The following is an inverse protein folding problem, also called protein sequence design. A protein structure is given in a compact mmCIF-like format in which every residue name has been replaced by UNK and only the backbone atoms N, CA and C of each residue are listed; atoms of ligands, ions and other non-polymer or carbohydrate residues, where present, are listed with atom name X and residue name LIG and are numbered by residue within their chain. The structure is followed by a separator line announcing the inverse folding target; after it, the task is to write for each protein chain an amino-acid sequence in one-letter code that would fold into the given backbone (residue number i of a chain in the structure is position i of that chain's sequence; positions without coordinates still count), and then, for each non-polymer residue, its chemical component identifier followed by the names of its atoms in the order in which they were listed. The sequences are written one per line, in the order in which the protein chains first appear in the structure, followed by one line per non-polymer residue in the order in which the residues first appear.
data_IF_648457811668
#
_entry.id   IF_648457811668
#
_cell.length_a   1.000
_cell.length_b   1.000
_cell.length_c   1.000
_cell.angle_alpha   90.00
_cell.angle_beta   90.00
_cell.angle_gamma   90.00
#
_symmetry.space_group_name_H-M   'P 1'
#
loop_
_entity.id
_entity.type
_entity.pdbx_description
1 polymer ?
#
# COMPACT_ATOMS: atom_id res chain seq x y z
N UNK A 1 9.59 16.72 36.77
CA UNK A 1 11.23 16.50 35.96
C UNK A 1 11.04 15.09 34.76
N UNK A 2 10.92 16.09 33.47
CA UNK A 2 11.01 14.85 32.35
C UNK A 2 12.29 14.78 32.58
N UNK A 3 12.76 13.20 32.23
CA UNK A 3 13.66 12.89 32.53
C UNK A 3 13.80 12.12 30.80
N UNK A 4 14.27 12.99 29.78
CA UNK A 4 14.91 12.63 28.79
C UNK A 4 15.89 11.55 28.34
N UNK A 5 15.45 10.02 28.78
CA UNK A 5 16.01 9.32 28.21
C UNK A 5 16.30 9.24 27.15
N UNK A 6 18.17 8.77 26.79
CA UNK A 6 18.38 9.73 25.25
C UNK A 6 18.19 8.23 24.57
N UNK A 7 17.30 8.77 23.86
CA UNK A 7 17.12 7.62 22.20
C UNK A 7 18.17 6.79 22.05
N UNK A 8 18.31 5.85 22.39
CA UNK A 8 19.77 5.14 21.20
C UNK A 8 19.19 5.11 20.06
N UNK A 9 20.26 5.51 19.33
CA UNK A 9 20.53 5.24 18.14
C UNK A 9 20.27 3.85 17.65
N UNK A 10 19.53 3.62 17.23
CA UNK A 10 18.98 1.89 16.64
C UNK A 10 19.84 1.74 15.03
N UNK A 11 19.85 0.54 14.80
CA UNK A 11 20.15 0.03 13.32
C UNK A 11 19.04 -0.81 13.49
N UNK A 12 18.10 -0.49 12.45
CA UNK A 12 17.14 -1.16 11.87
C UNK A 12 16.87 -1.89 10.60
N UNK A 13 16.91 -3.48 10.87
CA UNK A 13 17.14 -3.77 9.18
C UNK A 13 15.83 -4.18 8.64
N UNK A 14 15.40 -3.61 7.81
CA UNK A 14 14.31 -3.75 6.71
C UNK A 14 14.54 -5.30 5.69
N UNK A 15 13.97 -6.44 6.12
CA UNK A 15 13.33 -7.35 5.77
C UNK A 15 12.08 -7.58 4.33
N UNK A 16 12.34 -7.70 2.97
CA UNK A 16 11.19 -8.21 2.56
C UNK A 16 11.69 -8.94 1.05
N UNK A 17 10.55 -9.67 0.43
CA UNK A 17 11.20 -10.13 -0.74
C UNK A 17 11.51 -8.63 -2.12
N UNK A 18 11.28 -7.54 -2.00
CA UNK A 18 11.55 -7.00 -2.59
C UNK A 18 11.27 -5.24 -2.17
N UNK A 19 12.06 -4.59 -2.36
CA UNK A 19 11.90 -3.10 -2.16
C UNK A 19 12.20 -2.09 -3.61
N UNK A 20 11.21 -1.72 -4.25
CA UNK A 20 11.04 -1.30 -5.94
C UNK A 20 9.97 0.16 -5.17
N UNK A 21 10.59 0.46 -5.96
CA UNK A 21 9.35 2.14 -6.02
C UNK A 21 7.76 2.43 -6.22
N UNK A 22 7.35 1.01 -6.93
CA UNK A 22 6.19 0.84 -7.59
C UNK A 22 5.04 0.28 -7.05
N UNK A 23 5.30 -0.29 -5.78
CA UNK A 23 4.63 -1.53 -4.84
C UNK A 23 3.89 -0.74 -3.92
N UNK A 24 2.94 -0.98 -3.58
CA UNK A 24 2.53 -0.11 -1.90
C UNK A 24 3.40 -0.70 -0.99
N UNK A 25 3.32 -1.89 -0.62
CA UNK A 25 4.35 -2.02 0.68
C UNK A 25 6.02 -1.26 0.22
N UNK A 26 6.57 -1.25 -0.82
CA UNK A 26 7.95 -0.59 -0.83
C UNK A 26 7.92 1.14 -0.55
N UNK A 27 6.71 1.56 -1.35
CA UNK A 27 6.49 2.94 -0.49
C UNK A 27 5.86 3.32 0.69
N UNK A 28 5.65 2.51 1.72
CA UNK A 28 4.74 2.64 3.06
C UNK A 28 6.29 1.87 3.54
N UNK A 29 6.90 1.41 3.06
CA UNK A 29 8.33 0.91 4.05
C UNK A 29 9.42 2.28 3.68
N UNK A 30 9.11 2.82 2.95
CA UNK A 30 10.02 4.36 2.70
C UNK A 30 9.65 4.93 3.56
N UNK A 31 8.10 5.54 3.84
CA UNK A 31 7.53 6.32 4.87
C UNK A 31 8.12 6.38 6.06
N UNK A 32 8.03 4.53 6.48
CA UNK A 32 8.61 4.25 8.00
C UNK A 32 10.22 4.28 7.83
N UNK A 33 10.75 3.97 6.79
CA UNK A 33 12.02 4.68 6.77
C UNK A 33 12.84 6.16 7.06
N UNK A 34 11.74 6.64 6.20
CA UNK A 34 12.01 8.66 6.65
C UNK A 34 11.20 8.85 7.60
N UNK A 35 10.28 8.24 8.59
CA UNK A 35 10.20 8.77 9.98
C UNK A 35 11.02 8.21 10.99
N UNK A 36 11.96 6.73 10.79
CA UNK A 36 13.21 6.33 11.17
C UNK A 36 13.73 6.81 11.61
N UNK A 37 14.50 7.23 10.47
CA UNK A 37 15.87 8.60 10.41
C UNK A 37 15.40 9.92 10.86
N UNK A 38 14.32 10.33 11.06
CA UNK A 38 14.05 11.15 11.48
C UNK A 38 14.00 11.72 13.06
N UNK A 39 13.88 10.30 13.31
CA UNK A 39 13.79 9.67 15.16
C UNK A 39 15.09 9.49 15.58
N UNK A 40 15.83 9.68 14.35
CA UNK A 40 17.70 9.36 14.53
C UNK A 40 18.36 7.58 14.67
N UNK A 41 17.51 6.67 13.83
CA UNK A 41 17.72 5.84 13.71
C UNK A 41 18.21 5.67 12.28
N UNK A 42 19.40 4.30 12.12
CA UNK A 42 20.06 3.49 10.69
C UNK A 42 18.92 2.69 10.47
N UNK A 43 18.75 2.56 9.00
CA UNK A 43 18.00 1.76 8.26
C UNK A 43 18.32 0.93 7.61
N UNK A 44 18.22 -0.22 7.24
CA UNK A 44 19.53 -1.62 5.93
C UNK A 44 18.25 -2.03 5.83
N UNK A 45 18.87 -2.96 4.51
CA UNK A 45 17.46 -3.84 3.77
C UNK A 45 18.11 -5.15 3.53
N UNK A 46 17.69 -5.71 3.16
CA UNK A 46 17.55 -7.52 2.84
C UNK A 46 16.44 -7.68 2.45
N UNK A 47 16.77 -7.79 1.08
CA UNK A 47 15.68 -8.73 0.08
C UNK A 47 16.09 -9.03 -1.01
N UNK A 48 15.21 -9.40 -1.83
CA UNK A 48 15.82 -10.29 -3.62
C UNK A 48 15.89 -9.12 -4.26
N UNK A 49 15.16 -8.00 -4.67
CA UNK A 49 15.40 -7.03 -5.19
C UNK A 49 15.16 -5.48 -4.32
N UNK A 50 16.22 -4.83 -4.77
CA UNK A 50 15.84 -3.64 -3.71
C UNK A 50 16.64 -2.53 -4.55
N UNK A 51 15.83 -1.28 -4.34
CA UNK A 51 16.22 -0.07 -5.02
C UNK A 51 16.90 1.45 -4.14
N UNK A 52 17.45 0.20 -3.02
CA UNK A 52 17.57 1.40 -1.71
C UNK A 52 19.37 1.55 -2.26
N UNK A 53 19.92 2.62 -1.05
CA UNK A 53 21.06 2.52 -0.96
C UNK A 53 21.82 1.41 -1.18
N UNK A 54 22.86 1.15 -2.20
CA UNK A 54 23.88 -0.14 -2.24
C UNK A 54 24.18 -0.73 -1.32
N UNK A 55 25.22 0.83 -0.30
CA UNK A 55 25.91 1.01 0.81
C UNK A 55 25.30 -0.07 2.11
N UNK A 56 23.96 0.41 1.84
CA UNK A 56 22.96 -0.19 3.36
C UNK A 56 21.98 -1.46 2.59
N UNK A 57 22.66 -1.69 1.56
CA UNK A 57 21.38 -3.17 1.60
C UNK A 57 22.20 -4.20 0.82
N UNK A 58 21.51 -5.82 1.33
CA UNK A 58 22.23 -6.83 1.05
C UNK A 58 20.86 -7.49 -0.12
N UNK A 59 21.53 -7.71 -1.08
CA UNK A 59 20.80 -8.22 -2.04
C UNK A 59 21.04 -9.73 -2.05
N UNK A 60 19.19 -10.51 -1.84
CA UNK A 60 19.69 -12.04 -2.11
C UNK A 60 18.81 -12.67 -3.17
N UNK A 61 19.34 -13.41 -4.61
CA UNK A 61 17.94 -13.56 -5.20
C UNK A 61 17.06 -14.09 -5.08
N UNK A 62 17.18 -15.24 -4.09
CA UNK A 62 16.05 -16.26 -3.36
C UNK A 62 15.10 -16.06 -2.84
N UNK A 63 15.46 -14.37 -1.99
CA UNK A 63 14.69 -13.68 -1.28
C UNK A 63 13.07 -13.36 -1.94
N UNK A 64 13.29 -13.06 -3.51
CA UNK A 64 12.41 -12.56 -4.45
C UNK A 64 11.45 -13.64 -4.77
N UNK A 65 10.46 -13.36 -4.67
CA UNK A 65 9.21 -14.24 -5.10
C UNK A 65 9.54 -14.94 -6.47
N UNK A 66 9.52 -14.24 -7.48
CA UNK A 66 9.88 -14.60 -8.63
C UNK A 66 11.19 -15.30 -9.40
N UNK A 67 12.33 -15.27 -8.28
CA UNK A 67 12.99 -16.14 -8.29
C UNK A 67 12.76 -18.04 -8.77
N UNK A 68 13.49 -18.39 -9.85
CA UNK A 68 12.90 -19.72 -10.75
C UNK A 68 12.43 -20.96 -9.58
N UNK A 69 13.41 -21.32 -8.52
CA UNK A 69 13.22 -22.17 -7.65
C UNK A 69 12.13 -22.14 -6.56
N UNK A 70 11.73 -20.04 -5.96
CA UNK A 70 10.62 -20.01 -5.04
C UNK A 70 9.72 -20.05 -6.03
N UNK A 71 9.39 -19.54 -7.31
CA UNK A 71 8.01 -19.87 -8.04
C UNK A 71 7.81 -21.29 -8.60
N UNK A 72 8.69 -22.40 -8.81
CA UNK A 72 8.50 -23.88 -8.43
C UNK A 72 8.00 -24.35 -7.27
N UNK A 73 8.78 -24.10 -6.09
CA UNK A 73 8.35 -24.51 -4.47
C UNK A 73 7.05 -24.16 -4.46
N UNK A 74 6.58 -22.56 -4.86
CA UNK A 74 5.12 -21.94 -4.47
C UNK A 74 3.95 -22.81 -5.58
N UNK A 75 4.54 -22.74 -6.86
CA UNK A 75 3.22 -24.21 -7.51
C UNK A 75 3.30 -24.97 -7.06
N UNK A 76 4.15 -25.68 -6.78
CA UNK A 76 4.05 -26.89 -6.02
C UNK A 76 2.94 -27.45 -4.91
N UNK A 77 3.47 -26.18 -3.52
CA UNK A 77 3.17 -25.87 -2.91
C UNK A 77 1.50 -25.49 -2.85
N UNK A 78 0.87 -24.96 -3.82
CA UNK A 78 -0.71 -24.38 -3.86
C UNK A 78 -1.21 -24.92 -4.75
N UNK A 79 -0.94 -25.91 -5.50
CA UNK A 79 -1.15 -26.76 -6.62
C UNK A 79 -1.75 -28.06 -6.20
N UNK A 80 -1.62 -28.36 -5.15
CA UNK A 80 -1.26 -29.96 -4.59
C UNK A 80 -2.09 -30.22 -3.42
N UNK A 81 -2.41 -31.13 -3.11
CA UNK A 81 -3.13 -31.15 -1.72
C UNK A 81 -1.84 -32.47 -0.44
N UNK A 82 -1.12 -33.23 -1.16
CA UNK A 82 0.08 -34.07 -0.89
C UNK A 82 1.39 -33.55 -0.97
N UNK A 83 2.07 -33.40 -0.20
CA UNK A 83 3.41 -32.72 -0.14
C UNK A 83 4.21 -33.98 -0.93
N UNK A 84 4.79 -33.66 -1.72
CA UNK A 84 6.04 -34.80 -2.51
C UNK A 84 7.41 -34.35 -0.97
N UNK A 85 7.77 -35.42 -0.73
CA UNK A 85 9.02 -35.22 0.13
C UNK A 85 9.83 -34.59 -0.62
N UNK A 86 10.04 -34.10 -1.38
CA UNK A 86 11.44 -33.19 -2.31
C UNK A 86 10.78 -31.99 -2.09
N UNK A 87 9.44 -31.22 -2.28
CA UNK A 87 9.53 -30.26 -1.49
C UNK A 87 9.81 -29.49 -0.49
N UNK A 88 9.72 -30.70 0.74
CA UNK A 88 10.15 -30.39 2.41
C UNK A 88 11.68 -30.04 2.08
N UNK A 89 12.54 -31.08 1.23
CA UNK A 89 14.06 -30.59 1.33
C UNK A 89 14.27 -29.56 0.70
N UNK A 90 13.57 -29.56 -0.32
CA UNK A 90 14.40 -27.89 -1.21
C UNK A 90 13.43 -26.49 -0.71
N UNK A 91 12.27 -26.53 0.56
CA UNK A 91 12.33 -25.57 1.31
C UNK A 91 13.59 -25.18 2.43
N UNK A 92 13.54 -26.38 2.87
CA UNK A 92 14.49 -26.34 3.66
C UNK A 92 15.96 -25.82 3.35
N UNK A 93 16.65 -26.51 1.98
CA UNK A 93 17.98 -26.03 1.62
C UNK A 93 17.64 -24.39 1.38
N UNK A 94 16.87 -23.85 0.81
CA UNK A 94 16.78 -22.79 0.58
C UNK A 94 16.67 -21.64 1.47
N UNK A 95 15.85 -22.31 2.51
CA UNK A 95 15.56 -21.35 3.94
C UNK A 95 16.69 -21.64 5.06
N UNK A 96 17.74 -22.68 4.75
CA UNK A 96 18.72 -22.69 5.38
C UNK A 96 20.42 -21.31 4.72
N UNK A 97 20.24 -21.92 2.98
CA UNK A 97 20.99 -20.31 2.47
C UNK A 97 20.18 -19.49 2.91
N UNK A 98 19.42 -18.45 2.68
CA UNK A 98 18.51 -17.79 3.29
C UNK A 98 18.87 -17.04 4.88
N UNK A 99 18.54 -17.89 5.54
CA UNK A 99 18.61 -17.58 7.02
C UNK A 99 20.48 -17.54 7.45
N UNK A 100 21.66 -18.13 6.81
CA UNK A 100 22.84 -17.60 6.90
C UNK A 100 23.02 -16.43 6.41
N UNK A 101 22.73 -15.74 5.39
CA UNK A 101 22.49 -14.51 4.79
C UNK A 101 22.00 -13.30 5.94
N UNK A 102 20.67 -13.73 6.58
CA UNK A 102 20.34 -12.79 7.12
C UNK A 102 21.16 -12.76 8.37
N UNK A 103 21.96 -13.83 8.78
CA UNK A 103 22.89 -13.55 9.92
C UNK A 103 23.87 -12.86 9.41
N UNK A 104 24.20 -13.30 8.35
CA UNK A 104 25.47 -12.14 7.93
C UNK A 104 24.98 -10.70 7.95
N UNK A 105 23.66 -10.65 7.33
CA UNK A 105 23.17 -8.89 7.51
C UNK A 105 23.00 -8.54 8.42
N UNK A 106 22.80 -9.14 9.52
CA UNK A 106 22.29 -8.50 10.94
C UNK A 106 24.10 -8.29 11.64
N UNK A 107 24.60 -9.01 11.37
CA UNK A 107 26.29 -9.12 12.08
C UNK A 107 26.77 -8.21 11.09
N UNK A 108 27.11 -7.73 9.71
CA UNK A 108 27.55 -6.49 9.24
C UNK A 108 26.99 -5.42 9.46
N UNK A 109 26.04 -5.05 9.81
CA UNK A 109 25.24 -3.62 10.17
C UNK A 109 25.02 -3.28 11.62
N UNK A 110 25.30 -4.88 12.27
CA UNK A 110 24.91 -4.67 13.88
C UNK A 110 23.39 -4.37 14.10
N UNK A 111 22.73 -4.76 13.63
CA UNK A 111 20.87 -4.80 13.50
C UNK A 111 20.51 -5.00 14.48
N UNK A 112 19.75 -4.05 15.56
CA UNK A 112 19.46 -4.05 16.77
C UNK A 112 17.73 -4.65 16.47
N UNK A 113 17.40 -4.50 15.64
CA UNK A 113 15.82 -4.49 15.55
C UNK A 113 15.58 -4.82 14.19
N UNK A 114 14.57 -6.10 13.53
CA UNK A 114 14.23 -6.58 12.30
C UNK A 114 12.84 -6.02 12.00
N UNK A 115 12.32 -5.23 10.76
CA UNK A 115 10.77 -4.62 10.29
C UNK A 115 10.61 -5.47 9.25
N UNK A 116 10.19 -6.58 9.40
CA UNK A 116 9.75 -7.37 8.76
C UNK A 116 8.07 -7.42 8.01
N UNK A 117 8.58 -6.85 6.33
CA UNK A 117 7.39 -6.23 5.38
C UNK A 117 6.67 -7.44 4.52
N UNK A 118 5.74 -8.15 5.05
CA UNK A 118 5.12 -8.85 4.55
C UNK A 118 5.26 -9.88 4.11
N UNK A 119 6.44 -10.58 4.65
CA UNK A 119 6.76 -11.74 4.20
C UNK A 119 6.40 -12.74 5.23
N UNK A 120 6.06 -12.40 6.44
CA UNK A 120 5.68 -13.28 7.58
C UNK A 120 4.30 -13.33 7.26
N UNK A 121 3.10 -12.21 6.46
CA UNK A 121 1.84 -12.48 5.95
C UNK A 121 1.19 -13.33 5.15
N UNK A 122 1.78 -13.64 3.71
CA UNK A 122 1.33 -14.17 3.00
C UNK A 122 2.49 -15.08 2.28
N UNK A 123 2.34 -16.81 2.05
CA UNK A 123 3.32 -17.45 1.60
C UNK A 123 3.49 -17.44 -0.04
N UNK A 124 4.00 -15.88 -0.32
CA UNK A 124 4.83 -15.99 -1.70
C UNK A 124 6.50 -16.62 -1.62
N UNK A 125 7.11 -16.68 -0.39
CA UNK A 125 8.14 -17.23 -0.86
C UNK A 125 8.13 -18.15 0.86
N UNK A 126 7.68 -19.12 0.45
CA UNK A 126 7.99 -20.46 1.96
C UNK A 126 9.13 -20.15 2.90
N UNK A 127 10.54 -20.50 1.58
CA UNK A 127 11.79 -20.62 2.30
C UNK A 127 12.20 -19.32 3.30
N UNK A 128 11.48 -18.10 2.58
CA UNK A 128 11.99 -16.53 3.47
C UNK A 128 11.68 -16.79 5.19
N UNK A 129 9.99 -17.11 4.78
CA UNK A 129 9.37 -17.15 6.01
C UNK A 129 9.81 -17.95 6.99
N UNK A 130 10.09 -19.56 6.33
CA UNK A 130 10.67 -20.09 7.25
C UNK A 130 12.18 -19.92 8.25
N UNK A 131 13.42 -19.41 7.70
CA UNK A 131 14.43 -18.44 7.20
C UNK A 131 14.65 -17.89 8.65
N UNK A 132 13.23 -16.61 8.75
CA UNK A 132 12.70 -15.33 9.75
C UNK A 132 12.98 -15.99 10.61
N UNK A 133 11.50 -17.26 10.51
CA UNK A 133 10.76 -17.63 11.84
C UNK A 133 11.72 -18.51 12.79
N UNK A 134 12.50 -19.22 12.00
CA UNK A 134 14.12 -20.39 13.25
C UNK A 134 14.64 -18.71 13.40
N UNK A 135 15.16 -18.06 12.73
CA UNK A 135 16.25 -17.08 13.29
C UNK A 135 15.46 -16.65 14.31
N UNK A 136 14.73 -15.74 14.21
CA UNK A 136 14.00 -14.95 15.30
C UNK A 136 13.63 -16.07 16.37
N UNK A 137 13.20 -17.09 16.47
CA UNK A 137 12.90 -17.91 17.35
C UNK A 137 14.69 -18.32 18.10
N UNK A 138 15.48 -18.74 17.83
CA UNK A 138 16.75 -18.81 17.91
C UNK A 138 17.67 -17.63 18.40
N UNK A 139 17.38 -16.69 18.04
CA UNK A 139 18.10 -15.60 18.33
C UNK A 139 17.21 -14.12 19.27
N UNK A 140 16.26 -14.71 18.94
CA UNK A 140 15.49 -13.75 20.35
C UNK A 140 15.68 -11.95 19.77
N UNK A 141 15.94 -11.89 18.64
CA UNK A 141 15.85 -10.81 18.04
C UNK A 141 14.60 -9.62 18.04
N UNK A 142 14.70 -8.71 18.55
CA UNK A 142 13.50 -7.66 18.52
C UNK A 142 12.78 -7.50 16.85
N UNK A 143 11.70 -8.27 16.82
CA UNK A 143 11.17 -7.73 15.48
C UNK A 143 10.10 -7.12 15.50
N UNK A 144 9.84 -5.98 14.13
CA UNK A 144 8.72 -6.07 13.93
C UNK A 144 7.73 -6.59 12.43
N UNK A 145 6.89 -7.16 12.89
CA UNK A 145 6.17 -7.97 11.57
C UNK A 145 5.24 -6.61 11.29
N UNK A 146 5.29 -6.47 10.09
CA UNK A 146 4.18 -5.31 9.06
C UNK A 146 3.57 -6.20 7.98
N UNK A 147 1.98 -5.78 8.35
CA UNK A 147 1.03 -6.93 7.70
C UNK A 147 0.74 -6.25 6.79
N UNK A 148 0.49 -6.20 5.31
CA UNK A 148 -0.38 -5.33 4.77
C UNK A 148 -1.45 -6.35 4.13
N UNK A 149 -1.38 -7.22 3.84
CA UNK A 149 -2.29 -8.52 3.73
C UNK A 149 -2.16 -9.71 4.61
N UNK A 150 -3.15 -10.90 4.72
CA UNK A 150 -3.34 -12.06 5.35
C UNK A 150 -3.50 -12.71 4.64
N UNK A 151 -3.04 -14.31 4.84
CA UNK A 151 -2.64 -14.93 3.68
C UNK A 151 -4.34 -15.66 3.25
N UNK A 152 -5.15 -15.45 4.12
CA UNK A 152 -6.48 -16.19 4.61
C UNK A 152 -7.33 -15.25 3.52
N UNK A 153 -6.91 -13.93 2.99
CA UNK A 153 -7.67 -12.96 2.47
C UNK A 153 -7.34 -13.42 0.94
N UNK A 154 -6.80 -14.07 0.28
CA UNK A 154 -5.95 -14.72 -0.74
C UNK A 154 -6.78 -16.08 -1.31
N UNK A 155 -7.68 -16.48 -1.90
CA UNK A 155 -8.07 -17.82 -2.01
C UNK A 155 -7.25 -18.80 -2.39
N UNK A 156 -5.80 -18.03 -3.55
CA UNK A 156 -5.26 -18.94 -4.28
C UNK A 156 -4.05 -19.66 -3.23
N UNK A 157 -3.85 -19.34 -1.95
CA UNK A 157 -3.16 -20.27 -0.52
C UNK A 157 -4.59 -21.30 0.14
N UNK A 158 -5.81 -20.98 -0.11
CA UNK A 158 -6.57 -21.80 1.29
C UNK A 158 -6.48 -23.24 0.11
N UNK A 159 -6.03 -23.92 -0.97
CA UNK A 159 -5.40 -25.00 -1.36
C UNK A 159 -4.37 -25.29 -1.31
N UNK A 160 -3.53 -26.44 -0.50
CA UNK A 160 -2.23 -26.57 -0.80
C UNK A 160 -2.05 -28.12 0.39
N UNK A 161 -0.49 -28.16 0.06
CA UNK A 161 0.09 -29.20 1.21
C UNK A 161 1.12 -28.68 2.02
N UNK A 162 1.15 -27.83 2.20
CA UNK A 162 1.98 -27.31 3.47
C UNK A 162 1.09 -26.36 4.78
N UNK A 163 0.04 -27.28 4.89
CA UNK A 163 -0.45 -26.37 5.91
C UNK A 163 0.40 -26.14 7.12
N UNK A 164 1.23 -27.32 7.72
CA UNK A 164 2.21 -27.01 8.73
C UNK A 164 3.27 -25.91 8.92
N UNK A 165 3.65 -25.65 7.68
CA UNK A 165 4.40 -24.31 7.31
C UNK A 165 3.62 -23.10 7.77
N UNK A 166 2.06 -22.83 6.80
CA UNK A 166 1.24 -21.82 6.67
C UNK A 166 0.75 -21.54 8.57
N UNK A 167 0.67 -22.41 9.34
CA UNK A 167 0.18 -22.69 11.08
C UNK A 167 1.41 -21.90 11.29
N UNK A 168 2.48 -22.27 11.04
CA UNK A 168 3.84 -21.72 12.17
C UNK A 168 4.80 -20.27 11.64
N UNK A 169 4.40 -20.06 10.45
CA UNK A 169 5.25 -19.04 10.17
C UNK A 169 3.72 -17.71 9.57
N UNK A 170 2.75 -17.81 9.09
CA UNK A 170 2.07 -16.98 8.51
C UNK A 170 0.55 -16.60 9.32
N UNK A 171 0.89 -15.97 10.72
CA UNK A 171 1.72 -14.92 11.13
C UNK A 171 2.70 -16.26 12.62
N UNK A 172 3.94 -16.09 12.58
CA UNK A 172 4.10 -16.27 13.69
C UNK A 172 4.09 -16.21 15.38
N UNK A 173 4.05 -16.97 16.10
CA UNK A 173 3.64 -16.28 17.60
C UNK A 173 5.14 -16.80 18.08
N UNK A 174 6.10 -15.42 18.38
CA UNK A 174 7.53 -15.48 19.00
C UNK A 174 7.32 -14.27 19.92
N UNK A 175 7.92 -14.20 21.24
CA UNK A 175 8.09 -13.79 22.21
C UNK A 175 8.42 -12.51 21.93
N UNK A 176 9.61 -12.61 20.85
CA UNK A 176 10.43 -11.02 20.59
C UNK A 176 9.92 -10.80 19.23
N UNK A 177 8.61 -10.87 19.21
CA UNK A 177 7.75 -10.29 17.97
C UNK A 177 6.63 -9.78 17.97
N UNK A 178 6.29 -8.34 17.84
CA UNK A 178 5.02 -7.93 17.70
C UNK A 178 5.08 -7.24 16.29
N UNK A 179 3.14 -7.68 16.48
CA UNK A 179 2.45 -8.01 14.85
C UNK A 179 2.13 -6.15 14.70
N UNK A 180 2.37 -5.64 13.51
CA UNK A 180 1.24 -4.12 13.45
C UNK A 180 0.52 -5.13 12.24
N UNK A 181 -0.45 -3.98 11.70
CA UNK A 181 -1.10 -4.68 10.92
C UNK A 181 -1.76 -2.85 10.26
N UNK A 182 -2.79 -2.46 9.13
CA UNK A 182 -2.68 -1.94 8.20
C UNK A 182 -4.36 -1.15 8.44
N UNK A 183 -5.10 -2.19 9.45
CA UNK A 183 -6.85 -1.71 9.44
C UNK A 183 -7.00 -2.85 10.61
N UNK A 184 -8.21 -2.22 11.43
CA UNK A 184 -8.40 -3.02 12.81
C UNK A 184 -9.25 -4.38 12.10
N UNK A 185 -9.69 -4.56 11.01
CA UNK A 185 -10.15 -5.47 10.43
C UNK A 185 -9.27 -6.97 10.67
N UNK A 186 -8.06 -6.17 10.13
CA UNK A 186 -6.80 -7.55 10.29
C UNK A 186 -6.42 -7.98 11.61
N UNK A 187 -5.95 -6.67 12.79
CA UNK A 187 -6.08 -7.24 14.29
C UNK A 187 -7.18 -8.14 14.67
N UNK A 188 -8.29 -7.73 14.32
CA UNK A 188 -9.01 -8.85 14.72
C UNK A 188 -9.52 -10.07 14.23
N UNK A 189 -8.84 -10.63 12.92
CA UNK A 189 -8.90 -11.52 12.29
C UNK A 189 -7.74 -11.98 12.98
N UNK A 190 -6.31 -11.69 13.20
CA UNK A 190 -5.50 -12.11 13.68
C UNK A 190 -5.68 -12.56 15.46
N UNK A 191 -5.99 -11.86 15.82
CA UNK A 191 -6.49 -11.96 17.10
C UNK A 191 -7.68 -13.47 17.35
N UNK A 192 -9.11 -13.55 16.39
CA UNK A 192 -10.02 -14.59 16.35
C UNK A 192 -9.30 -15.93 15.66
N UNK A 193 -8.57 -15.56 14.61
CA UNK A 193 -7.49 -16.80 13.97
C UNK A 193 -6.67 -17.32 14.50
N UNK A 194 -5.93 -16.59 15.13
CA UNK A 194 -4.71 -16.84 15.88
C UNK A 194 -4.18 -16.49 17.13
N UNK A 195 -5.33 -15.98 17.50
CA UNK A 195 -4.56 -15.75 19.26
C UNK A 195 -3.40 -14.62 19.09
N UNK A 196 -3.07 -13.85 18.22
CA UNK A 196 -2.14 -12.87 18.22
C UNK A 196 -2.95 -11.11 18.40
N UNK A 197 -2.37 -10.74 19.02
CA UNK A 197 -2.69 -9.28 19.13
C UNK A 197 -1.49 -8.63 18.42
N UNK A 198 -2.36 -7.19 17.55
CA UNK A 198 -1.32 -6.41 17.08
C UNK A 198 -1.94 -4.84 17.25
N UNK A 199 -0.51 -4.21 16.64
CA UNK A 199 -0.75 -2.60 16.82
C UNK A 199 -1.65 -2.77 15.42
N UNK A 200 -2.45 -1.53 15.32
CA UNK A 200 -3.09 -0.89 14.13
C UNK A 200 -2.23 0.59 13.99
N UNK A 201 -0.92 0.68 12.83
CA UNK A 201 -0.67 1.12 12.45
C UNK A 201 -1.27 1.61 10.58
N UNK A 202 -2.31 2.29 10.58
CA UNK A 202 -2.63 2.27 8.92
C UNK A 202 -1.88 3.33 8.17
N UNK A 203 -1.70 3.15 6.79
CA UNK A 203 -0.97 4.14 5.69
C UNK A 203 -1.32 5.13 5.91
N UNK A 204 0.10 6.38 5.68
CA UNK A 204 0.42 7.36 6.40
C UNK A 204 0.81 7.94 4.78
N UNK A 205 0.73 9.79 4.97
CA UNK A 205 1.11 10.65 4.29
C UNK A 205 2.04 11.76 5.34
N UNK A 206 2.71 12.62 4.30
CA UNK A 206 3.37 13.40 4.99
C UNK A 206 2.37 14.90 5.20
N UNK A 207 1.86 14.88 5.60
CA UNK A 207 0.51 15.98 6.23
C UNK A 207 1.37 16.93 6.96
N UNK A 208 2.16 16.96 7.42
CA UNK A 208 3.23 18.38 7.87
C UNK A 208 3.56 19.07 6.74
N UNK A 209 3.86 18.90 5.93
CA UNK A 209 4.23 19.65 4.55
C UNK A 209 2.90 19.27 3.45
N UNK A 210 2.63 20.79 3.59
CA UNK A 210 1.61 20.56 2.75
C UNK A 210 1.79 20.58 1.16
N UNK A 211 0.67 20.09 0.48
CA UNK A 211 1.16 19.92 -0.94
C UNK A 211 1.94 21.14 -1.76
N UNK A 212 2.56 21.00 -2.21
CA UNK A 212 3.38 22.40 -3.63
C UNK A 212 1.75 22.82 -4.55
N UNK A 213 1.90 24.17 -4.50
CA UNK A 213 0.81 24.49 -5.25
C UNK A 213 1.02 24.64 -7.01
N UNK A 214 0.11 24.08 -8.04
CA UNK A 214 0.16 23.86 -9.48
C UNK A 214 1.51 24.91 -9.72
N UNK A 215 1.77 24.53 -10.75
CA UNK A 215 2.89 24.96 -11.54
C UNK A 215 2.75 25.54 -13.04
N UNK A 216 3.20 26.20 -13.94
CA UNK A 216 3.25 26.01 -14.93
C UNK A 216 3.89 24.73 -15.78
N UNK A 217 4.50 23.82 -15.25
CA UNK A 217 4.87 22.35 -15.90
C UNK A 217 3.49 21.84 -15.72
N UNK A 218 2.50 21.34 -15.14
CA UNK A 218 1.21 20.82 -14.91
C UNK A 218 0.20 21.35 -15.44
N UNK A 219 0.50 22.80 -15.91
CA UNK A 219 -0.58 23.54 -16.31
C UNK A 219 -1.16 23.00 -17.85
N UNK A 220 -0.24 22.58 -18.64
CA UNK A 220 -0.56 21.97 -19.87
C UNK A 220 -1.30 20.26 -20.19
N UNK A 221 -1.34 19.75 -18.47
CA UNK A 221 -1.81 18.56 -18.11
C UNK A 221 -3.17 18.37 -19.08
N UNK A 222 -4.28 19.31 -18.96
CA UNK A 222 -5.87 18.94 -19.67
C UNK A 222 -5.09 19.40 -21.07
N UNK A 223 -5.12 20.02 -21.92
CA UNK A 223 -4.40 19.92 -23.06
C UNK A 223 -4.14 18.64 -23.26
N UNK A 224 -3.12 18.44 -23.17
CA UNK A 224 -2.12 17.18 -23.25
C UNK A 224 -3.34 15.76 -23.12
N UNK A 225 -4.08 15.77 -22.36
CA UNK A 225 -5.31 15.14 -22.27
C UNK A 225 -6.34 14.91 -23.18
N UNK A 226 -6.47 16.41 -23.89
CA UNK A 226 -7.63 17.04 -24.79
C UNK A 226 -8.78 16.59 -24.14
N UNK A 227 -8.82 17.55 -22.49
CA UNK A 227 -9.67 18.02 -21.50
C UNK A 227 -9.72 19.05 -22.03
N UNK A 228 -11.41 20.02 -22.93
CA UNK A 228 -11.56 21.06 -22.75
C UNK A 228 -11.68 21.49 -21.44
N UNK A 229 -11.30 23.51 -21.92
CA UNK A 229 -12.17 23.98 -20.22
C UNK A 229 -12.86 23.95 -19.45
N UNK A 230 -14.29 23.61 -20.59
CA UNK A 230 -15.30 23.76 -20.00
C UNK A 230 -15.99 22.11 -19.88
N UNK A 231 -15.29 21.28 -19.75
CA UNK A 231 -15.56 20.21 -19.71
C UNK A 231 -14.87 19.83 -18.29
N UNK A 232 -15.31 18.53 -17.23
CA UNK A 232 -14.72 17.99 -15.84
C UNK A 232 -13.78 17.15 -15.84
N UNK A 233 -12.58 17.24 -15.17
CA UNK A 233 -11.50 16.14 -15.28
C UNK A 233 -11.62 15.34 -14.26
N UNK A 234 -12.56 14.76 -14.24
CA UNK A 234 -12.33 13.44 -12.97
C UNK A 234 -11.37 12.29 -13.16
N UNK A 235 -10.83 12.10 -12.08
CA UNK A 235 -9.69 11.12 -11.49
C UNK A 235 -9.58 9.58 -11.01
N UNK A 236 -9.82 8.72 -11.90
CA UNK A 236 -9.46 7.31 -11.33
C UNK A 236 -8.26 6.74 -11.06
N UNK A 237 -7.37 7.23 -9.54
CA UNK A 237 -5.82 7.38 -9.62
C UNK A 237 -5.63 5.75 -9.17
N UNK A 238 -5.91 4.61 -9.82
CA UNK A 238 -5.76 3.20 -9.04
C UNK A 238 -5.54 2.28 -10.91
N UNK A 239 -5.15 0.91 -10.70
CA UNK A 239 -4.25 0.26 -11.73
C UNK A 239 -6.24 -0.12 -11.89
N UNK A 240 -5.70 -0.63 -12.97
CA UNK A 240 -6.92 -0.99 -13.91
C UNK A 240 -7.13 -2.77 -13.75
N UNK A 241 -7.64 -3.14 -12.40
CA UNK A 241 -8.01 -4.11 -11.69
C UNK A 241 -9.26 -4.47 -11.25
N UNK A 242 -10.56 -5.72 -11.69
CA UNK A 242 -11.96 -5.79 -11.29
C UNK A 242 -12.13 -5.14 -10.05
N UNK A 243 -11.32 -5.38 -8.51
CA UNK A 243 -11.75 -5.02 -7.37
C UNK A 243 -11.50 -3.50 -7.38
N UNK A 244 -11.08 -2.87 -7.72
CA UNK A 244 -11.66 -1.50 -8.00
C UNK A 244 -12.52 -0.77 -8.78
N UNK A 245 -13.55 -1.71 -9.34
CA UNK A 245 -14.90 -1.37 -9.75
C UNK A 245 -15.15 -0.16 -10.48
N UNK A 246 -13.97 0.27 -11.35
CA UNK A 246 -13.88 0.93 -12.33
C UNK A 246 -15.26 1.60 -13.25
N UNK A 247 -16.17 0.29 -13.26
CA UNK A 247 -17.35 0.80 -13.86
C UNK A 247 -18.28 1.07 -13.41
N UNK A 248 -18.48 1.27 -12.04
CA UNK A 248 -19.35 2.49 -10.90
C UNK A 248 -18.84 3.99 -11.48
N UNK A 249 -17.02 4.13 -11.67
CA UNK A 249 -16.98 5.54 -11.76
C UNK A 249 -17.23 6.26 -13.36
N UNK A 250 -17.80 5.19 -14.47
CA UNK A 250 -17.92 4.99 -16.01
C UNK A 250 -19.86 5.19 -15.43
N UNK A 251 -20.60 4.84 -14.80
CA UNK A 251 -22.08 4.75 -14.76
C UNK A 251 -21.87 6.46 -13.39
N UNK A 252 -21.32 6.64 -12.95
CA UNK A 252 -21.46 7.78 -12.18
C UNK A 252 -21.17 8.94 -13.52
N UNK A 253 -19.89 8.80 -14.32
CA UNK A 253 -20.06 10.40 -15.24
C UNK A 253 -21.15 10.11 -15.90
N UNK A 254 -21.98 9.15 -16.46
CA UNK A 254 -22.73 8.72 -17.19
C UNK A 254 -23.80 9.72 -16.98
N UNK A 255 -23.92 9.10 -15.78
CA UNK A 255 -25.77 9.47 -14.86
C UNK A 255 -25.59 10.99 -14.29
N UNK A 256 -24.36 11.33 -13.89
CA UNK A 256 -24.27 13.06 -13.10
C UNK A 256 -24.55 14.14 -15.05
N UNK A 257 -24.12 13.41 -15.93
CA UNK A 257 -24.55 14.10 -17.02
C UNK A 257 -24.12 15.33 -17.47
N UNK A 258 -22.87 15.80 -16.53
CA UNK A 258 -22.10 16.84 -17.32
C UNK A 258 -21.12 16.43 -18.16
N UNK A 259 -20.54 17.73 -18.69
CA UNK A 259 -19.60 17.51 -19.66
C UNK A 259 -18.43 17.12 -19.11
N UNK A 260 -17.75 16.13 -19.11
CA UNK A 260 -16.79 15.41 -18.27
C UNK A 260 -15.79 14.23 -18.93
N UNK A 261 -14.32 13.90 -18.72
CA UNK A 261 -13.31 12.97 -19.17
C UNK A 261 -13.14 12.40 -17.79
N UNK A 262 -13.33 11.26 -17.88
CA UNK A 262 -12.91 10.40 -16.54
C UNK A 262 -11.04 9.25 -17.14
N UNK A 263 -10.65 10.33 -16.50
CA UNK A 263 -9.01 9.70 -16.66
C UNK A 263 -8.63 8.61 -15.38
N UNK A 264 -7.77 7.60 -15.75
CA UNK A 264 -7.49 6.93 -15.19
C UNK A 264 -5.43 6.95 -15.45
N UNK A 265 -4.96 7.15 -14.28
CA UNK A 265 -3.28 7.48 -14.29
C UNK A 265 -2.38 6.46 -14.37
N UNK A 266 -2.82 4.96 -14.58
CA UNK A 266 -2.26 4.09 -13.77
C UNK A 266 -2.31 2.78 -15.24
N UNK A 267 -1.25 2.24 -15.64
CA UNK A 267 -1.29 1.23 -16.34
C UNK A 267 -2.36 0.20 -15.84
N UNK A 268 -2.89 -0.96 -16.80
CA UNK A 268 -3.34 -2.39 -16.49
C UNK A 268 -2.43 -3.06 -15.45
N UNK A 269 -3.17 -3.59 -14.37
CA UNK A 269 -2.32 -4.40 -13.60
C UNK A 269 -2.15 -6.19 -14.07
N UNK A 270 -1.89 -6.72 -13.14
CA UNK A 270 -1.27 -7.99 -13.17
C UNK A 270 -2.53 -9.22 -13.86
N UNK A 271 -3.82 -8.23 -13.83
CA UNK A 271 -4.76 -9.34 -14.31
C UNK A 271 -4.89 -9.50 -15.76
N UNK A 272 -4.17 -8.42 -16.42
CA UNK A 272 -4.48 -8.90 -18.05
C UNK A 272 -5.23 -7.46 -18.73
N UNK A 273 -4.85 -7.57 -20.30
CA UNK A 273 -5.55 -6.30 -20.95
C UNK A 273 -7.10 -6.88 -21.20
N UNK A 274 -8.00 -7.91 -20.21
CA UNK A 274 -9.21 -8.01 -21.00
C UNK A 274 -10.26 -7.17 -20.03
N UNK A 275 -9.63 -6.72 -18.93
CA UNK A 275 -10.65 -5.77 -18.21
C UNK A 275 -10.62 -4.43 -18.60
N UNK A 276 -9.33 -4.19 -19.04
CA UNK A 276 -8.99 -2.85 -19.90
C UNK A 276 -10.01 -2.48 -20.96
N UNK A 277 -9.88 -3.90 -21.61
CA UNK A 277 -10.81 -4.05 -22.90
C UNK A 277 -12.31 -3.57 -22.53
N UNK A 278 -12.94 -4.22 -21.44
CA UNK A 278 -13.89 -4.38 -20.86
C UNK A 278 -14.62 -3.00 -20.82
N UNK A 279 -13.52 -2.50 -20.14
CA UNK A 279 -14.06 -1.35 -19.44
C UNK A 279 -13.65 0.15 -20.50
N UNK A 280 -13.41 0.07 -21.71
CA UNK A 280 -13.37 0.75 -23.22
C UNK A 280 -14.46 0.39 -23.57
N UNK A 281 -15.19 -0.74 -23.55
CA UNK A 281 -16.22 -1.32 -24.63
C UNK A 281 -17.67 -0.60 -23.49
N UNK A 282 -17.46 -0.46 -22.09
CA UNK A 282 -18.35 -0.57 -21.24
C UNK A 282 -18.17 1.20 -21.33
N UNK A 283 -17.41 1.99 -21.24
CA UNK A 283 -17.55 3.25 -21.66
C UNK A 283 -17.92 4.04 -22.67
N UNK A 284 -18.20 3.50 -23.65
CA UNK A 284 -18.34 3.59 -25.11
C UNK A 284 -19.84 3.08 -25.00
N UNK A 285 -20.34 2.34 -24.75
CA UNK A 285 -21.48 2.42 -24.57
C UNK A 285 -22.36 2.35 -23.70
N UNK A 286 -21.91 3.37 -22.92
CA UNK A 286 -22.43 4.63 -21.59
C UNK A 286 -22.05 5.84 -22.48
N UNK A 287 -21.90 6.43 -23.40
CA UNK A 287 -20.81 7.55 -24.02
C UNK A 287 -20.57 8.19 -22.80
N UNK A 288 -19.60 7.53 -22.38
CA UNK A 288 -18.77 7.92 -21.55
C UNK A 288 -16.72 8.56 -22.04
N UNK A 289 -16.74 9.29 -22.00
CA UNK A 289 -15.09 9.77 -22.65
C UNK A 289 -14.29 9.24 -21.47
N UNK A 290 -13.25 8.31 -22.15
CA UNK A 290 -12.44 7.35 -20.79
C UNK A 290 -11.21 7.39 -21.49
N UNK A 291 -10.06 7.76 -20.59
CA UNK A 291 -8.75 8.12 -21.08
C UNK A 291 -7.81 7.23 -20.26
N UNK A 292 -6.81 6.85 -20.97
CA UNK A 292 -5.63 6.30 -20.21
C UNK A 292 -4.34 7.31 -20.39
N UNK A 293 -3.96 7.59 -18.77
CA UNK A 293 -2.95 8.30 -19.07
C UNK A 293 -1.48 7.89 -18.39
N UNK A 294 -1.41 6.33 -18.13
CA UNK A 294 -0.90 6.01 -18.05
C UNK A 294 1.05 5.72 -19.01
N UNK A 295 0.76 6.47 -20.27
CA UNK A 295 1.86 6.89 -21.15
C UNK A 295 2.53 8.14 -20.67
N UNK A 296 1.53 8.89 -20.13
CA UNK A 296 2.42 10.77 -19.52
C UNK A 296 1.90 10.62 -18.32
N UNK A 297 1.89 9.68 -17.44
CA UNK A 297 1.86 10.02 -15.79
C UNK A 297 3.10 8.58 -15.61
N UNK A 298 3.74 9.12 -14.79
CA UNK A 298 5.18 8.43 -13.88
C UNK A 298 5.01 8.88 -12.40
N UNK A 299 6.23 8.13 -11.79
CA UNK A 299 6.72 8.50 -10.84
C UNK A 299 7.09 9.72 -10.11
N UNK A 300 7.97 10.51 -11.32
CA UNK A 300 8.64 11.68 -11.47
C UNK A 300 7.83 12.38 -13.01
N UNK A 301 8.10 13.55 -12.70
CA UNK A 301 8.52 14.57 -13.98
C UNK A 301 9.20 13.85 -14.72
N UNK A 302 9.08 14.28 -16.13
CA UNK A 302 10.09 14.05 -17.26
C UNK A 302 9.52 14.24 -18.18
N UNK A 303 10.34 13.59 -20.07
CA UNK A 303 9.75 13.44 -20.99
C UNK A 303 9.90 12.25 -21.53
N UNK A 304 8.74 11.95 -22.67
CA UNK A 304 9.19 10.82 -23.64
C UNK A 304 9.94 11.13 -24.55
N UNK A 305 10.20 10.17 -25.49
CA UNK A 305 11.59 10.01 -26.76
C UNK A 305 10.56 11.15 -28.01
N UNK A 306 9.72 10.98 -27.46
CA UNK A 306 8.90 11.58 -28.58
C UNK A 306 8.48 13.64 -28.44
N UNK A 307 9.28 14.04 -27.27
CA UNK A 307 9.10 15.03 -26.84
C UNK A 307 8.03 15.57 -25.66
N UNK A 308 6.54 14.65 -25.82
CA UNK A 308 5.53 14.58 -24.99
C UNK A 308 6.17 15.00 -23.54
N UNK A 309 5.84 15.45 -22.42
CA UNK A 309 5.53 15.68 -21.03
C UNK A 309 5.33 13.82 -20.22
N UNK A 310 6.37 13.76 -19.61
CA UNK A 310 5.62 13.09 -18.36
C UNK A 310 5.20 13.76 -16.87
N UNK A 311 3.72 13.42 -16.73
CA UNK A 311 3.09 14.00 -15.26
C UNK A 311 3.85 12.70 -13.86
N UNK A 312 3.39 13.43 -12.98
CA UNK A 312 3.72 13.03 -11.91
C UNK A 312 2.22 12.84 -11.61
N UNK A 313 2.14 11.58 -9.95
CA UNK A 313 0.80 11.85 -9.42
C UNK A 313 0.23 13.03 -8.85
N UNK A 314 1.27 14.10 -8.58
CA UNK A 314 1.12 15.30 -8.12
C UNK A 314 0.78 16.28 -9.00
N UNK A 315 1.01 16.22 -10.48
CA UNK A 315 0.16 17.09 -11.12
C UNK A 315 -0.91 16.68 -11.89
N UNK A 316 -0.86 15.34 -11.56
CA UNK A 316 -2.64 14.68 -12.00
C UNK A 316 -3.64 15.06 -10.79
N UNK A 317 -3.18 15.05 -9.83
CA UNK A 317 -4.25 15.43 -8.69
C UNK A 317 -4.32 16.82 -8.85
N UNK A 318 -3.08 17.47 -8.88
CA UNK A 318 -3.91 19.36 -8.64
C UNK A 318 -4.55 19.52 -9.77
N UNK A 319 -5.05 18.82 -10.88
CA UNK A 319 -5.66 19.71 -12.18
C UNK A 319 -6.86 18.96 -12.24
N UNK A 320 -7.04 17.70 -11.24
CA UNK A 320 -8.78 17.20 -11.31
C UNK A 320 -9.58 17.97 -10.48
N UNK A 321 -10.66 17.72 -10.52
CA UNK A 321 -12.09 18.16 -10.24
C UNK A 321 -12.42 17.45 -8.96
N UNK A 322 -12.83 16.22 -9.20
CA UNK A 322 -13.06 15.00 -8.52
C UNK A 322 -12.24 13.73 -8.47
N UNK A 323 -11.94 13.39 -7.51
CA UNK A 323 -11.43 11.84 -7.60
C UNK A 323 -12.35 10.60 -7.39
N UNK A 324 -12.24 9.60 -8.48
CA UNK A 324 -13.15 8.81 -8.10
C UNK A 324 -12.54 7.30 -7.53
N UNK A 325 -13.21 7.32 -6.59
CA UNK A 325 -12.40 5.57 -5.79
C UNK A 325 -13.56 4.85 -5.60
N UNK A 326 -14.31 4.11 -6.65
CA UNK A 326 -15.42 3.24 -6.05
C UNK A 326 -14.63 2.09 -5.94
N UNK A 327 -13.45 1.31 -5.07
CA UNK A 327 -12.91 0.29 -5.03
C UNK A 327 -14.20 -0.84 -4.32
N UNK A 328 -14.27 -1.93 -4.59
CA UNK A 328 -14.98 -3.32 -3.83
C UNK A 328 -14.31 -3.12 -2.60
N UNK A 329 -12.63 -3.67 -2.90
CA UNK A 329 -12.44 -3.56 -1.47
C UNK A 329 -10.69 -3.72 -1.49
N UNK A 330 -10.47 -2.79 -0.66
CA UNK A 330 -9.02 -2.47 -0.22
C UNK A 330 -8.37 -2.63 1.26
N UNK A 331 -6.96 -2.99 1.37
CA UNK A 331 -6.47 -3.34 2.66
C UNK A 331 -6.60 -1.79 4.01
N UNK A 332 -6.53 -0.69 3.05
CA UNK A 332 -6.56 0.65 3.51
C UNK A 332 -6.91 1.65 2.29
N UNK A 333 -6.52 1.87 1.43
CA UNK A 333 -7.12 2.95 0.66
C UNK A 333 -5.69 3.75 -0.14
N UNK A 334 -4.73 3.97 -0.33
CA UNK A 334 -3.44 5.20 -0.59
C UNK A 334 -4.36 5.89 -1.57
N UNK A 335 -5.21 5.76 -2.12
CA UNK A 335 -5.56 7.08 -3.46
C UNK A 335 -7.06 7.64 -2.38
N UNK A 336 -7.37 7.10 -1.58
CA UNK A 336 -8.16 8.01 0.02
C UNK A 336 -7.31 9.21 0.17
N UNK A 337 -5.83 8.55 0.49
CA UNK A 337 -5.00 9.21 1.13
C UNK A 337 -4.68 10.56 0.47
N UNK A 338 -4.19 10.18 -0.78
CA UNK A 338 -3.49 11.25 -1.53
C UNK A 338 -4.49 11.74 -1.99
N UNK A 339 -5.96 11.58 -2.59
CA UNK A 339 -7.22 12.82 -2.27
C UNK A 339 -7.50 14.00 -1.69
N UNK A 340 -7.26 13.30 -0.03
CA UNK A 340 -7.20 14.25 0.90
C UNK A 340 -6.03 14.72 0.92
N UNK A 341 -5.02 14.49 0.70
CA UNK A 341 -3.29 15.34 1.17
C UNK A 341 -3.49 16.56 -0.05
N UNK A 342 -3.94 15.98 -1.34
CA UNK A 342 -3.78 17.06 -2.39
C UNK A 342 -5.46 17.70 -2.62
N UNK A 343 -6.30 17.60 -1.03
CA UNK A 343 -7.41 18.44 -1.20
C UNK A 343 -8.23 18.48 -2.32
N UNK A 344 -8.41 17.33 -2.48
CA UNK A 344 -9.26 17.14 -3.77
C UNK A 344 -10.78 16.55 -3.35
N UNK A 345 -11.70 16.93 -3.67
CA UNK A 345 -12.86 16.23 -3.28
C UNK A 345 -13.57 15.01 -3.88
N UNK A 346 -13.78 13.94 -2.87
CA UNK A 346 -13.88 12.12 -2.90
C UNK A 346 -15.15 11.62 -3.38
N UNK A 347 -15.47 10.70 -4.90
CA UNK A 347 -16.42 9.86 -4.78
C UNK A 347 -15.56 8.23 -4.06
N UNK A 348 -16.23 7.96 -2.81
CA UNK A 348 -16.13 6.98 -2.62
C UNK A 348 -17.12 5.45 -2.31
N UNK A 349 -17.03 4.37 -2.42
CA UNK A 349 -17.60 3.48 -2.00
C UNK A 349 -17.95 3.11 -0.69
N UNK A 350 -18.33 2.24 -0.06
CA UNK A 350 -18.44 2.51 1.35
C UNK A 350 -17.55 0.98 1.48
N UNK A 351 -16.45 0.79 1.52
CA UNK A 351 -15.43 -0.58 1.33
C UNK A 351 -15.40 -0.73 2.79
N UNK A 352 -15.40 -2.40 3.28
CA UNK A 352 -15.27 -2.40 4.70
C UNK A 352 -14.54 -1.53 5.91
N UNK A 353 -13.23 -1.77 4.95
CA UNK A 353 -11.95 -0.54 5.73
C UNK A 353 -12.42 1.15 6.24
N UNK A 354 -13.48 1.37 4.62
CA UNK A 354 -13.20 2.94 4.50
C UNK A 354 -14.45 2.72 6.05
N UNK A 355 -15.72 2.16 6.07
CA UNK A 355 -16.62 2.32 6.82
C UNK A 355 -16.31 1.91 8.16
N UNK A 356 -15.36 1.20 8.29
CA UNK A 356 -15.11 1.22 10.12
C UNK A 356 -13.90 1.88 10.26
N UNK A 357 -13.27 1.85 9.62
CA UNK A 357 -11.58 3.17 10.17
C UNK A 357 -11.68 4.28 9.67
N UNK A 358 -11.96 4.47 8.95
CA UNK A 358 -12.26 6.31 7.91
C UNK A 358 -12.88 6.53 8.31
N UNK A 359 -14.66 6.00 7.65
CA UNK A 359 -15.44 7.08 7.78
C UNK A 359 -15.67 7.68 9.18
N UNK A 360 -15.77 6.68 10.29
CA UNK A 360 -16.18 6.65 11.87
C UNK A 360 -15.06 8.23 12.41
N UNK A 361 -14.11 8.67 11.71
CA UNK A 361 -13.42 9.83 12.04
C UNK A 361 -13.75 11.03 11.50
N UNK A 362 -14.47 11.15 11.17
CA UNK A 362 -15.64 12.35 10.37
C UNK A 362 -15.07 12.49 9.31
N UNK A 363 -14.07 12.15 8.51
CA UNK A 363 -13.89 12.48 6.97
C UNK A 363 -15.16 12.44 5.83
N UNK A 364 -15.36 13.39 5.31
CA UNK A 364 -16.46 13.97 4.09
C UNK A 364 -16.15 13.40 2.60
N UNK A 365 -17.09 12.65 2.10
CA UNK A 365 -16.60 12.02 1.08
C UNK A 365 -18.25 12.21 0.49
N UNK A 366 -18.71 11.83 -0.93
CA UNK A 366 -19.29 11.44 -1.72
C UNK A 366 -19.38 10.38 -1.79
N UNK A 367 -20.31 9.61 -1.03
CA UNK A 367 -20.55 8.17 -0.84
C UNK A 367 -21.54 7.57 -1.33
N UNK A 368 -21.23 6.23 -1.67
CA UNK A 368 -22.31 5.01 -2.05
C UNK A 368 -21.93 3.38 -1.54
N UNK A 369 -23.05 3.03 -1.56
CA UNK A 369 -22.45 1.54 -1.10
C UNK A 369 -23.12 0.72 -2.07
N UNK A 370 -22.16 0.00 -3.08
CA UNK A 370 -23.25 -0.64 -4.22
C UNK A 370 -22.89 -0.41 -5.40
N UNK A 371 -23.89 0.99 -5.05
CA UNK A 371 -25.25 1.33 -6.35
C UNK A 371 -24.41 3.00 -6.16
N UNK A 372 -24.85 3.67 -7.04
CA UNK A 372 -24.92 4.77 -7.68
C UNK A 372 -26.54 5.30 -7.61
N UNK A 373 -26.88 6.18 -6.40
CA UNK A 373 -28.25 6.63 -6.49
C UNK A 373 -28.16 8.43 -7.10
N UNK A 374 -29.50 8.50 -7.03
CA UNK A 374 -30.13 9.98 -7.35
C UNK A 374 -29.76 10.84 -6.36
N UNK A 375 -29.62 10.42 -4.89
CA UNK A 375 -28.79 11.03 -3.77
C UNK A 375 -27.24 11.78 -4.15
N UNK A 376 -26.63 10.33 -4.47
CA UNK A 376 -25.31 10.39 -4.73
C UNK A 376 -24.86 11.76 -5.94
N UNK A 377 -25.69 11.40 -7.03
CA UNK A 377 -25.70 12.31 -7.99
C UNK A 377 -25.82 13.70 -7.59
N UNK A 378 -26.79 13.71 -6.81
CA UNK A 378 -27.17 15.11 -6.14
C UNK A 378 -25.87 16.31 -5.47
N UNK A 379 -25.16 15.03 -4.57
CA UNK A 379 -24.48 15.54 -3.87
C UNK A 379 -23.58 15.83 -4.80
N UNK A 380 -23.36 15.61 -5.54
CA UNK A 380 -21.89 15.48 -6.45
C UNK A 380 -22.01 16.96 -7.41
N UNK A 381 -23.49 16.96 -7.19
CA UNK A 381 -23.84 18.37 -8.49
C UNK A 381 -23.73 19.34 -7.26
N UNK A 382 -24.47 19.60 -6.75
CA UNK A 382 -24.02 20.43 -5.68
C UNK A 382 -22.57 20.88 -4.93
N UNK A 383 -21.86 19.64 -4.69
CA UNK A 383 -20.38 19.88 -4.62
C UNK A 383 -19.49 20.78 -5.63
N UNK A 384 -19.81 20.10 -7.09
CA UNK A 384 -19.11 20.86 -8.27
C UNK A 384 -19.85 22.21 -8.55
N UNK A 385 -20.65 22.24 -8.31
CA UNK A 385 -21.02 23.65 -8.41
C UNK A 385 -20.43 24.89 -7.48
N UNK A 386 -20.51 24.37 -5.99
CA UNK A 386 -19.77 24.72 -5.21
C UNK A 386 -18.76 24.96 -4.81
N UNK A 387 -17.97 26.02 -5.23
CA UNK A 387 -16.03 25.63 -5.05
C UNK A 387 -15.96 26.13 -3.29
N UNK A 388 -16.67 26.94 -2.39
CA UNK A 388 -16.46 27.09 -0.88
C UNK A 388 -16.75 25.61 -0.40
N UNK A 389 -17.81 24.83 -0.64
CA UNK A 389 -18.08 23.83 -0.43
C UNK A 389 -16.96 22.69 -0.66
N UNK A 390 -16.38 22.51 -1.81
CA UNK A 390 -15.24 21.60 -2.14
C UNK A 390 -14.17 21.99 -0.84
N UNK A 391 -14.01 23.72 -0.76
CA UNK A 391 -12.69 24.34 0.28
C UNK A 391 -13.27 23.92 1.49
N UNK A 392 -14.03 23.77 2.07
CA UNK A 392 -14.20 24.01 3.12
C UNK A 392 -14.27 21.81 3.52
N UNK A 393 -14.96 21.60 2.59
CA UNK A 393 -14.72 19.74 2.55
C UNK A 393 -13.45 19.41 2.62
N UNK A 394 -12.65 19.74 1.63
CA UNK A 394 -10.69 19.27 1.89
C UNK A 394 -10.44 19.57 2.76
N UNK A 395 -10.24 21.13 3.16
CA UNK A 395 -9.82 21.79 4.48
C UNK A 395 -10.41 20.98 5.61
N UNK A 396 -11.24 20.28 6.00
CA UNK A 396 -11.79 19.54 6.92
C UNK A 396 -10.84 18.22 7.11
N UNK A 397 -11.05 17.31 5.75
CA UNK A 397 -10.55 16.17 5.37
C UNK A 397 -8.84 16.11 5.46
N UNK A 398 -8.40 17.33 4.81
CA UNK A 398 -6.76 17.48 5.30
C UNK A 398 -6.38 17.61 6.67
N UNK A 399 -6.87 18.64 7.55
CA UNK A 399 -7.18 18.20 8.93
C UNK A 399 -6.98 17.23 9.62
N UNK A 400 -8.14 16.38 9.66
CA UNK A 400 -8.36 15.27 9.93
C UNK A 400 -7.27 13.80 9.29
N UNK A 401 -7.14 13.97 7.92
CA UNK A 401 -5.54 13.43 7.61
C UNK A 401 -4.14 13.43 8.33
N UNK A 402 -3.91 14.83 8.46
CA UNK A 402 -3.06 15.38 9.51
C UNK A 402 -2.91 14.91 10.51
N UNK A 403 -4.30 14.56 11.40
CA UNK A 403 -4.69 14.05 12.99
C UNK A 403 -4.21 12.74 13.25
N UNK A 404 -4.87 11.93 12.02
CA UNK A 404 -4.75 10.38 12.25
C UNK A 404 -4.10 9.63 11.29
N UNK A 405 -3.31 10.35 10.45
CA UNK A 405 -2.26 9.71 9.26
C UNK A 405 -1.09 10.24 8.72
N UNK A 406 -0.67 11.48 9.63
CA UNK A 406 0.59 12.03 9.75
C UNK A 406 1.63 11.44 9.74
N UNK A 407 2.97 11.39 9.30
CA UNK A 407 4.06 11.30 9.84
C UNK A 407 4.30 11.23 11.17
N UNK A 408 3.66 12.47 11.65
CA UNK A 408 3.78 12.47 13.31
C UNK A 408 3.06 11.70 13.96
N UNK A 409 2.25 10.97 13.52
CA UNK A 409 1.57 9.88 14.56
C UNK A 409 2.19 8.91 14.29
N UNK A 410 2.85 8.45 12.99
CA UNK A 410 3.13 7.17 12.51
C UNK A 410 4.74 7.38 13.53
N UNK A 411 5.30 8.52 13.74
CA UNK A 411 6.76 8.09 14.75
C UNK A 411 6.13 8.21 16.08
N UNK A 412 5.19 8.76 16.40
CA UNK A 412 4.76 8.19 17.76
C UNK A 412 3.87 7.03 18.19
N UNK A 413 3.44 6.10 16.94
CA UNK A 413 3.37 4.95 17.04
C UNK A 413 4.71 3.92 16.90
N UNK A 414 5.36 4.38 16.34
CA UNK A 414 6.56 3.62 16.33
C UNK A 414 7.51 3.32 17.48
N UNK A 415 7.94 4.65 18.02
CA UNK A 415 8.18 5.35 19.33
C UNK A 415 7.94 4.40 20.18
N UNK A 416 6.68 4.34 20.45
CA UNK A 416 5.94 3.29 21.60
C UNK A 416 6.31 1.94 21.74
N UNK A 417 6.18 1.07 20.13
CA UNK A 417 6.26 -0.14 19.59
C UNK A 417 8.06 -0.17 20.21
N UNK A 418 8.84 0.52 19.19
CA UNK A 418 10.30 0.05 19.79
C UNK A 418 10.52 0.20 21.54
N UNK A 419 10.02 1.27 22.27
CA UNK A 419 10.05 1.28 23.65
C UNK A 419 10.04 0.20 24.63
N UNK A 420 8.60 -0.33 23.43
CA UNK A 420 7.97 -2.26 24.07
C UNK A 420 9.05 -2.94 23.87
N UNK A 421 9.21 -3.00 22.25
CA UNK A 421 10.47 -4.24 22.31
C UNK A 421 11.84 -4.04 22.97
N UNK A 422 12.42 -2.89 23.31
CA UNK A 422 13.73 -2.54 23.79
C UNK A 422 13.83 -3.68 25.06
N UNK A 423 12.42 -3.37 25.85
CA UNK A 423 12.06 -3.12 27.24
C UNK A 423 12.26 -2.07 27.99
N UNK A 424 12.33 -0.51 27.71
CA UNK A 424 12.60 0.37 28.35
C UNK A 424 11.13 1.04 28.60
N UNK A 425 9.72 0.21 28.60
CA UNK A 425 8.92 0.46 28.99
C UNK A 425 8.49 -0.32 30.55
N UNK A 426 8.32 0.60 31.45
CA UNK A 426 8.07 0.23 32.51
C UNK A 426 6.64 1.17 32.83
#
# INVERSE_FOLDING_TARGET
MSGHLPTQNLNLGFVSMRFNSTDGVSLESSKWCQVLTELGHTCFYFAGQCDRPAERSVVVPEAHFDHPEILDITRIAFSNRIRPPVLTMRIRDVAGYLKEHLIKFIRQYDIHVLLVENALSIPINLPLALALTELIAESGIPTIAHHHDLFWERKRYLVNCVWDYINMMYPPRLPSLVHVVINSSAANQLSHRRGIAAYVIPNVMNFDQPPPPPDEYSASLREDLGIADDEYFFLQPTRVVRRKGIEHAIEFVRRLGLPARLVISHASGDEGDEYAQHLFTFADLMNVKLIMADQIVGEKRGSLPDGRKIYSLFDVYSRCDLVTYPSLLEGFGNAFLEAIYYKRPLLVNNYTIYSIDIKPKGFRAIEFDGFITEQTLQQARELLDNPTLVEEMTEHNYRLGRRYYSYRTLASQLKGILQVLMGEAE
#
